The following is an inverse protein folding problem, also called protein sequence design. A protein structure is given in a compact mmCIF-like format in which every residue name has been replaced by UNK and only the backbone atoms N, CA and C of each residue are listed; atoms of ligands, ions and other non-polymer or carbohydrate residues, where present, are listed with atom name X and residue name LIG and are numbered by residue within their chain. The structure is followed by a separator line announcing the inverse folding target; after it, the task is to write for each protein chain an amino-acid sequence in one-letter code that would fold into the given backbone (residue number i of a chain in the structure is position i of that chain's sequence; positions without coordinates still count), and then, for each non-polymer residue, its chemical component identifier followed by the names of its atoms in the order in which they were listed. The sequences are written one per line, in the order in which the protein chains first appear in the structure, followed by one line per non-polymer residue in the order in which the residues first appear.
data_IF_791698787674
#
_entry.id   IF_791698787674
#
_cell.length_a   1.000
_cell.length_b   1.000
_cell.length_c   1.000
_cell.angle_alpha   90.00
_cell.angle_beta   90.00
_cell.angle_gamma   90.00
#
_symmetry.space_group_name_H-M   'P 1'
#
loop_
_entity.id
_entity.type
_entity.pdbx_description
1 polymer ?
#
# COMPACT_ATOMS: atom_id res chain seq x y z
N UNK A 1 39.02 15.63 -67.74
CA UNK A 1 39.81 14.32 -67.10
C UNK A 1 40.14 15.22 -65.95
N UNK A 2 39.14 15.08 -64.80
CA UNK A 2 39.16 16.00 -63.34
C UNK A 2 39.03 14.29 -62.79
N UNK A 3 40.86 14.45 -62.11
CA UNK A 3 41.27 13.53 -61.87
C UNK A 3 40.85 13.85 -59.66
N UNK A 4 40.09 13.51 -59.53
CA UNK A 4 39.31 13.33 -57.91
C UNK A 4 40.23 12.47 -56.74
N UNK A 5 41.19 13.22 -56.46
CA UNK A 5 42.05 12.86 -55.35
C UNK A 5 41.02 12.11 -54.23
N UNK A 6 40.45 10.92 -54.45
CA UNK A 6 40.86 9.90 -52.94
C UNK A 6 41.01 10.75 -51.69
N UNK A 7 40.61 11.38 -51.05
CA UNK A 7 41.20 11.35 -49.80
C UNK A 7 40.13 10.29 -48.98
N UNK A 8 41.29 9.11 -48.97
CA UNK A 8 41.14 8.28 -47.89
C UNK A 8 40.22 9.06 -46.12
N UNK A 9 39.09 9.09 -46.31
CA UNK A 9 39.00 9.55 -44.39
C UNK A 9 39.54 8.15 -43.77
N UNK A 10 40.98 8.38 -43.63
CA UNK A 10 41.66 7.58 -42.08
C UNK A 10 41.19 8.01 -41.00
N UNK A 11 40.01 7.73 -40.48
CA UNK A 11 40.19 8.33 -38.80
C UNK A 11 41.29 6.93 -38.15
N UNK A 12 41.75 8.26 -37.38
CA UNK A 12 42.72 7.94 -36.76
C UNK A 12 42.25 6.81 -35.96
N UNK A 13 42.82 5.60 -35.89
CA UNK A 13 42.81 4.27 -35.05
C UNK A 13 42.20 4.89 -33.71
N UNK A 14 42.87 5.28 -32.58
CA UNK A 14 42.61 6.42 -31.58
C UNK A 14 41.36 6.82 -31.21
N UNK A 15 40.50 7.27 -32.39
CA UNK A 15 39.27 7.40 -32.42
C UNK A 15 37.78 6.48 -32.40
N UNK A 16 38.37 5.71 -32.99
CA UNK A 16 37.55 4.35 -33.38
C UNK A 16 37.47 4.05 -31.92
N UNK A 17 38.89 3.24 -31.22
CA UNK A 17 39.37 2.95 -29.77
C UNK A 17 38.38 3.81 -28.88
N UNK A 18 38.28 5.21 -28.76
CA UNK A 18 37.72 5.60 -27.88
C UNK A 18 36.13 5.88 -27.85
N UNK A 19 35.56 5.94 -29.34
CA UNK A 19 34.28 5.48 -29.37
C UNK A 19 33.87 4.25 -28.82
N UNK A 20 34.57 2.76 -28.81
CA UNK A 20 34.27 1.53 -28.42
C UNK A 20 33.83 1.98 -26.88
N UNK A 21 35.12 2.24 -26.37
CA UNK A 21 35.26 2.34 -25.13
C UNK A 21 34.02 3.26 -24.04
N UNK A 22 34.01 4.51 -24.97
CA UNK A 22 32.82 5.33 -24.33
C UNK A 22 31.20 4.61 -24.75
N UNK A 23 31.17 4.11 -25.55
CA UNK A 23 30.20 3.03 -25.84
C UNK A 23 29.66 2.04 -24.99
N UNK A 24 31.18 1.12 -24.34
CA UNK A 24 31.00 0.37 -23.62
C UNK A 24 30.80 0.58 -21.93
N UNK A 25 31.58 1.64 -21.48
CA UNK A 25 31.31 2.15 -20.44
C UNK A 25 29.73 3.12 -20.70
N UNK A 26 29.40 3.58 -21.67
CA UNK A 26 27.40 4.37 -21.30
C UNK A 26 26.86 2.94 -21.32
N UNK A 27 27.18 1.88 -21.71
CA UNK A 27 26.20 0.32 -21.88
C UNK A 27 26.54 0.06 -20.32
N UNK A 28 27.85 0.53 -19.41
CA UNK A 28 27.88 -0.11 -18.22
C UNK A 28 27.37 0.51 -16.94
N UNK A 29 26.85 2.13 -17.51
CA UNK A 29 26.33 2.83 -16.72
C UNK A 29 24.66 2.77 -16.98
N UNK A 30 24.24 2.10 -18.09
CA UNK A 30 22.70 2.26 -17.95
C UNK A 30 22.15 1.48 -16.79
N UNK A 31 22.55 0.52 -15.71
CA UNK A 31 22.04 0.04 -14.76
C UNK A 31 21.57 0.96 -13.62
N UNK A 32 22.31 2.94 -13.56
CA UNK A 32 21.68 3.63 -12.86
C UNK A 32 20.33 4.34 -14.01
N UNK A 33 19.89 4.00 -15.23
CA UNK A 33 18.78 4.16 -14.80
C UNK A 33 17.93 3.56 -14.59
N UNK A 34 17.14 4.07 -13.13
CA UNK A 34 16.32 3.28 -12.34
C UNK A 34 15.28 3.52 -12.91
N UNK A 35 14.51 2.62 -13.39
CA UNK A 35 13.77 2.21 -13.63
C UNK A 35 12.48 2.20 -13.04
N UNK A 36 11.51 3.04 -12.80
CA UNK A 36 11.52 2.92 -11.76
C UNK A 36 9.63 1.85 -11.68
N UNK A 37 9.43 1.12 -12.43
CA UNK A 37 8.78 -0.02 -12.38
C UNK A 37 8.98 -1.21 -12.05
N UNK A 38 10.35 -1.92 -11.84
CA UNK A 38 10.77 -2.92 -12.40
C UNK A 38 11.22 -3.55 -11.01
N UNK A 39 11.65 -2.84 -9.75
CA UNK A 39 11.97 -2.92 -8.48
C UNK A 39 11.56 -1.76 -7.15
N UNK A 40 10.41 -2.20 -7.58
CA UNK A 40 8.85 -1.99 -6.42
C UNK A 40 9.34 -3.37 -5.53
N UNK A 41 9.39 -3.49 -4.61
CA UNK A 41 9.58 -4.69 -3.72
C UNK A 41 7.83 -4.63 -4.01
N UNK A 42 6.84 -5.69 -4.53
CA UNK A 42 5.89 -6.18 -4.60
C UNK A 42 5.39 -5.98 -3.19
N UNK A 43 4.64 -5.31 -2.94
CA UNK A 43 4.13 -5.12 -1.42
C UNK A 43 3.57 -6.60 -0.85
N UNK A 44 4.70 -6.67 -0.29
CA UNK A 44 4.66 -8.23 0.87
C UNK A 44 2.91 -8.30 0.82
N UNK A 45 2.63 -9.22 -0.01
CA UNK A 45 1.14 -8.89 0.20
C UNK A 45 0.56 -9.74 1.57
N UNK A 46 -0.13 -8.78 2.18
CA UNK A 46 -0.34 -9.02 3.77
C UNK A 46 -0.73 -10.30 3.59
N UNK A 47 -0.84 -10.91 4.68
CA UNK A 47 -1.50 -12.35 4.78
C UNK A 47 -2.90 -12.18 4.28
N UNK A 48 -3.23 -13.55 3.25
CA UNK A 48 -4.56 -12.85 2.89
C UNK A 48 -5.69 -13.52 3.97
N UNK A 49 -4.99 -14.26 5.07
CA UNK A 49 -5.39 -14.64 5.97
C UNK A 49 -5.04 -14.26 7.53
N UNK A 50 -5.78 -13.55 8.56
CA UNK A 50 -5.57 -13.53 9.79
C UNK A 50 -5.92 -14.75 10.78
N UNK A 51 -4.86 -14.71 11.83
CA UNK A 51 -4.91 -15.99 12.87
C UNK A 51 -5.48 -15.43 13.91
N UNK A 52 -6.83 -15.35 14.70
CA UNK A 52 -6.75 -14.88 15.53
C UNK A 52 -6.88 -15.83 17.17
N UNK A 53 -6.08 -15.05 17.62
CA UNK A 53 -5.78 -15.70 19.10
C UNK A 53 -6.56 -15.45 20.08
N UNK A 54 -7.95 -16.10 20.67
CA UNK A 54 -9.06 -16.19 21.65
C UNK A 54 -8.75 -17.29 22.67
N UNK A 55 -9.15 -16.92 23.87
CA UNK A 55 -8.61 -17.69 24.95
C UNK A 55 -8.67 -19.31 24.82
N UNK A 56 -7.63 -20.10 24.45
CA UNK A 56 -7.19 -21.42 24.30
C UNK A 56 -7.97 -21.91 22.60
N UNK A 57 -8.15 -20.84 21.84
CA UNK A 57 -8.61 -21.17 20.54
C UNK A 57 -8.24 -19.98 18.94
N UNK A 58 -7.76 -20.65 18.12
CA UNK A 58 -7.28 -20.23 17.16
C UNK A 58 -8.57 -20.27 16.17
N UNK A 59 -8.30 -18.98 15.62
CA UNK A 59 -9.43 -18.72 14.44
C UNK A 59 -8.70 -18.67 13.46
N UNK A 60 -8.76 -19.03 11.89
CA UNK A 60 -8.34 -18.41 10.61
C UNK A 60 -9.43 -17.49 9.97
N UNK A 61 -9.43 -16.01 9.92
CA UNK A 61 -10.24 -15.62 9.28
C UNK A 61 -9.34 -14.74 7.87
N UNK A 62 -10.45 -15.43 6.63
CA UNK A 62 -9.77 -13.94 5.40
C UNK A 62 -9.82 -12.26 6.07
N UNK A 63 -8.90 -11.66 5.60
CA UNK A 63 -8.35 -10.30 5.58
C UNK A 63 -9.58 -9.76 4.95
N UNK A 64 -10.63 -10.12 4.08
CA UNK A 64 -11.24 -9.36 2.87
C UNK A 64 -12.74 -9.41 3.97
N UNK A 65 -12.77 -10.26 5.01
CA UNK A 65 -13.84 -9.94 5.25
C UNK A 65 -14.38 -9.74 6.37
N UNK A 66 -12.68 -8.86 7.26
CA UNK A 66 -12.96 -8.20 8.52
C UNK A 66 -13.72 -6.68 7.62
N UNK A 67 -14.52 -6.56 8.06
CA UNK A 67 -15.18 -5.12 8.04
C UNK A 67 -14.33 -4.13 8.61
N UNK A 68 -14.23 -4.35 10.45
CA UNK A 68 -13.49 -3.29 11.09
C UNK A 68 -13.21 -4.27 12.64
N UNK A 69 -12.29 -3.23 13.18
CA UNK A 69 -11.90 -3.63 14.39
C UNK A 69 -12.35 -2.60 15.58
N UNK A 70 -11.98 -2.94 16.87
CA UNK A 70 -12.47 -2.16 17.85
C UNK A 70 -11.14 -2.31 18.95
N UNK A 71 -10.77 -1.43 19.46
CA UNK A 71 -10.48 -2.00 20.88
C UNK A 71 -11.58 -1.93 21.92
N UNK A 72 -11.66 -3.28 23.06
CA UNK A 72 -12.33 -3.48 23.96
C UNK A 72 -11.41 -3.84 24.90
N UNK A 73 -10.72 -2.96 25.90
CA UNK A 73 -10.14 -3.26 26.89
C UNK A 73 -8.59 -3.97 26.39
N UNK A 74 -8.25 -4.90 27.00
CA UNK A 74 -7.33 -5.54 26.77
C UNK A 74 -6.91 -6.21 25.49
N UNK A 75 -8.20 -6.64 24.78
CA UNK A 75 -9.00 -6.79 23.71
C UNK A 75 -9.23 -6.23 22.43
N UNK A 76 -9.18 -6.54 21.20
CA UNK A 76 -9.66 -6.55 20.18
C UNK A 76 -10.62 -7.34 19.37
N UNK A 77 -11.75 -6.70 18.98
CA UNK A 77 -13.05 -7.31 19.08
C UNK A 77 -12.73 -7.25 16.77
N UNK A 78 -13.19 -8.29 16.26
CA UNK A 78 -12.65 -8.23 14.85
C UNK A 78 -14.10 -8.91 14.43
N UNK A 79 -14.91 -7.66 13.56
CA UNK A 79 -15.89 -7.73 12.95
C UNK A 79 -15.98 -7.92 11.79
N UNK A 80 -16.76 -9.33 11.51
CA UNK A 80 -16.57 -9.42 9.83
C UNK A 80 -17.87 -9.59 9.50
N UNK A 81 -18.40 -9.36 7.84
CA UNK A 81 -19.02 -9.36 6.71
C UNK A 81 -20.45 -10.12 7.44
N UNK A 82 -20.40 -11.74 7.74
CA UNK A 82 -21.11 -12.30 8.18
C UNK A 82 -21.82 -11.95 9.39
N UNK A 83 -21.50 -10.97 10.02
CA UNK A 83 -21.93 -10.23 11.51
C UNK A 83 -21.63 -10.95 12.31
N UNK A 84 -20.88 -11.85 12.51
CA UNK A 84 -19.86 -12.01 13.83
C UNK A 84 -19.26 -11.50 14.02
N UNK A 85 -18.50 -11.42 15.86
CA UNK A 85 -17.47 -10.77 16.20
C UNK A 85 -17.00 -11.72 17.08
N UNK A 86 -15.77 -11.78 16.65
CA UNK A 86 -14.23 -12.85 17.24
C UNK A 86 -13.40 -11.70 18.50
N UNK A 87 -12.87 -11.96 19.06
CA UNK A 87 -11.84 -11.39 20.13
C UNK A 87 -10.52 -12.54 19.37
N UNK A 88 -9.66 -11.35 20.18
CA UNK A 88 -8.28 -11.26 19.72
C UNK A 88 -8.09 -10.48 21.05
N UNK A 89 -6.53 -11.43 21.63
CA UNK A 89 -5.86 -10.95 22.70
C UNK A 89 -5.11 -9.97 22.73
N UNK A 90 -4.90 -9.72 21.00
CA UNK A 90 -3.99 -8.63 20.97
C UNK A 90 -4.56 -7.36 21.15
N UNK A 91 -3.59 -6.66 21.19
CA UNK A 91 -4.49 -5.03 21.22
C UNK A 91 -4.22 -4.32 19.72
N UNK A 92 -5.29 -3.69 19.35
CA UNK A 92 -5.58 -3.45 18.13
C UNK A 92 -4.21 -2.56 17.51
N UNK A 93 -3.12 -2.00 17.83
CA UNK A 93 -1.92 -1.45 17.24
C UNK A 93 -1.23 -3.22 17.02
N UNK A 94 -0.80 -4.09 17.52
CA UNK A 94 -0.23 -5.34 17.49
C UNK A 94 -0.67 -6.20 16.09
N UNK A 95 -2.75 -5.79 16.10
CA UNK A 95 -2.88 -6.81 15.28
C UNK A 95 -3.21 -5.66 14.15
N UNK A 96 -3.21 -4.30 13.34
CA UNK A 96 -2.96 -3.75 12.47
C UNK A 96 -1.62 -4.20 11.65
N UNK A 97 -0.98 -4.35 12.86
CA UNK A 97 0.86 -4.55 11.79
C UNK A 97 0.74 -5.78 11.23
N UNK A 98 -0.46 -6.89 11.83
CA UNK A 98 -0.78 -8.17 10.94
C UNK A 98 -1.39 -7.72 9.76
N UNK A 99 -2.14 -7.32 9.59
CA UNK A 99 -2.96 -6.58 8.35
C UNK A 99 -2.37 -5.73 7.13
N UNK A 100 -2.97 -6.56 5.78
CA UNK A 100 -2.68 -5.55 4.93
C UNK A 100 -2.99 -3.66 5.17
N UNK A 101 -2.64 -3.36 4.20
CA UNK A 101 -2.69 -1.86 4.27
C UNK A 101 -4.07 -1.23 3.87
N UNK A 102 -4.72 -1.91 3.37
CA UNK A 102 -6.15 -1.83 3.32
C UNK A 102 -7.12 -1.25 4.33
N UNK A 103 -6.47 -2.55 5.67
CA UNK A 103 -7.03 -1.94 6.97
C UNK A 103 -6.87 -0.62 7.88
N UNK A 104 -6.77 0.15 7.80
CA UNK A 104 -6.75 1.57 8.52
C UNK A 104 -7.30 2.10 9.83
N UNK A 105 -5.79 2.54 10.82
CA UNK A 105 -6.70 3.29 11.73
C UNK A 105 -7.25 4.41 11.83
N UNK A 106 -8.66 4.46 12.07
CA UNK A 106 -9.51 5.54 11.63
C UNK A 106 -9.92 6.53 13.79
N UNK A 107 -9.56 5.52 14.19
CA UNK A 107 -9.43 6.29 15.61
C UNK A 107 -8.75 5.61 16.89
N UNK A 108 -8.04 5.89 18.02
CA UNK A 108 -7.83 5.84 18.99
C UNK A 108 -8.07 3.93 19.57
N UNK A 109 -9.27 4.04 19.33
CA UNK A 109 -10.05 2.44 19.37
C UNK A 109 -10.57 1.77 18.43
N UNK A 110 -10.40 2.05 17.19
CA UNK A 110 -11.15 1.78 15.88
C UNK A 110 -10.22 1.69 14.76
N UNK A 111 -10.39 0.66 13.72
CA UNK A 111 -10.06 0.64 12.55
C UNK A 111 -10.75 0.15 11.86
N UNK A 112 -11.06 0.23 9.89
CA UNK A 112 -11.66 0.15 9.27
C UNK A 112 -11.09 -0.88 7.82
N UNK A 113 -11.49 -1.48 7.12
CA UNK A 113 -11.35 -1.73 5.94
C UNK A 113 -11.60 -1.00 5.25
N UNK A 114 -11.41 -0.55 4.03
CA UNK A 114 -11.05 0.16 3.54
C UNK A 114 -12.18 -0.17 2.23
N UNK A 115 -12.14 -1.81 2.18
CA UNK A 115 -13.36 -2.00 1.22
C UNK A 115 -14.50 -2.15 1.64
N UNK A 116 -15.05 -2.09 2.90
CA UNK A 116 -16.22 -1.94 3.62
C UNK A 116 -16.68 -0.95 3.71
N UNK A 117 -16.09 0.78 3.39
CA UNK A 117 -16.16 2.06 3.46
C UNK A 117 -16.84 2.42 2.16
N UNK A 118 -18.16 3.17 3.08
CA UNK A 118 -19.85 3.31 2.19
C UNK A 118 -19.56 5.12 1.96
N UNK A 119 -19.39 5.72 3.11
CA UNK A 119 -19.33 7.29 3.30
C UNK A 119 -18.45 7.92 3.99
N UNK A 120 -17.60 8.85 4.09
CA UNK A 120 -17.29 9.56 5.02
C UNK A 120 -18.05 11.21 5.09
N UNK A 121 -18.96 11.37 6.19
CA UNK A 121 -19.61 12.11 6.79
C UNK A 121 -18.74 13.32 7.77
N UNK A 122 -19.42 14.29 7.64
CA UNK A 122 -18.83 15.51 8.75
C UNK A 122 -19.73 15.65 9.22
N UNK A 123 -20.69 15.92 10.84
CA UNK A 123 -21.65 16.27 11.86
C UNK A 123 -21.12 17.74 12.23
N UNK A 124 -21.91 18.13 13.05
CA UNK A 124 -22.14 19.46 12.87
C UNK A 124 -20.63 19.56 14.40
N UNK A 125 -19.87 20.57 14.47
CA UNK A 125 -18.87 20.39 15.66
C UNK A 125 -17.61 19.69 15.20
N UNK A 126 -17.55 19.68 13.76
CA UNK A 126 -16.75 18.53 13.31
C UNK A 126 -16.14 17.40 13.52
N UNK A 127 -16.80 16.99 13.87
CA UNK A 127 -17.16 15.35 14.25
C UNK A 127 -17.23 14.72 12.67
N UNK A 128 -16.28 13.54 12.62
CA UNK A 128 -16.43 12.68 11.32
C UNK A 128 -17.00 11.50 11.95
N UNK A 129 -17.33 10.77 10.51
CA UNK A 129 -18.01 9.07 10.87
C UNK A 129 -17.73 9.04 9.76
N UNK A 130 -17.19 7.48 9.87
CA UNK A 130 -17.31 6.36 8.52
C UNK A 130 -18.50 5.71 8.39
N UNK A 131 -19.31 5.89 7.21
CA UNK A 131 -20.14 5.02 7.47
C UNK A 131 -20.00 3.69 6.71
N UNK A 132 -19.80 1.76 7.01
CA UNK A 132 -19.64 1.17 6.55
C UNK A 132 -20.84 0.36 5.76
N UNK A 133 -20.72 -0.41 4.40
CA UNK A 133 -21.63 -0.79 3.62
C UNK A 133 -22.73 -1.78 4.93
N UNK A 134 -22.12 -2.62 5.63
CA UNK A 134 -23.08 -2.98 6.67
C UNK A 134 -23.89 -1.80 7.89
N UNK A 135 -23.82 -0.57 7.49
CA UNK A 135 -24.49 0.19 8.09
C UNK A 135 -24.49 0.98 9.41
N UNK A 136 -23.11 0.29 9.89
CA UNK A 136 -22.51 0.62 11.17
C UNK A 136 -21.44 1.86 10.94
N UNK A 137 -21.75 2.89 11.94
CA UNK A 137 -21.29 3.95 11.71
C UNK A 137 -19.86 3.69 12.61
N UNK A 138 -18.91 4.51 12.39
CA UNK A 138 -17.28 4.36 13.31
C UNK A 138 -16.94 5.96 13.37
N UNK A 139 -15.99 6.44 14.33
CA UNK A 139 -16.33 7.89 14.82
C UNK A 139 -14.64 7.80 13.95
N UNK A 140 -14.43 8.77 13.30
CA UNK A 140 -13.04 9.00 12.72
C UNK A 140 -12.36 10.06 13.98
N UNK A 141 -11.04 10.05 13.70
CA UNK A 141 -10.34 11.01 14.57
C UNK A 141 -9.92 12.51 13.67
N UNK A 142 -9.67 13.38 13.94
CA UNK A 142 -9.81 14.43 13.09
C UNK A 142 -7.99 14.66 12.41
N UNK A 143 -7.37 14.10 13.09
CA UNK A 143 -5.51 13.73 12.67
C UNK A 143 -5.83 12.73 11.51
N UNK A 144 -6.87 11.61 11.29
CA UNK A 144 -6.39 11.01 10.41
C UNK A 144 -7.61 11.27 9.13
N UNK A 145 -8.47 11.62 9.05
CA UNK A 145 -9.38 12.32 8.15
C UNK A 145 -8.81 13.06 6.91
N UNK A 146 -7.94 13.61 6.79
CA UNK A 146 -6.78 14.36 5.86
C UNK A 146 -6.28 12.94 4.81
N UNK A 147 -5.25 11.75 5.89
CA UNK A 147 -4.93 10.97 5.00
C UNK A 147 -5.82 9.78 4.60
N UNK A 148 -7.43 9.61 5.29
CA UNK A 148 -8.42 8.55 4.47
C UNK A 148 -9.00 9.38 3.63
N UNK A 149 -9.57 10.62 3.57
CA UNK A 149 -9.38 10.96 2.23
C UNK A 149 -8.62 11.00 0.96
N UNK A 150 -7.33 10.89 1.34
CA UNK A 150 -7.00 10.38 -0.06
C UNK A 150 -6.63 9.11 -0.50
N UNK A 151 -6.57 8.15 0.47
CA UNK A 151 -6.95 6.63 0.76
C UNK A 151 -8.38 6.63 -0.22
N UNK A 152 -9.03 7.08 0.44
CA UNK A 152 -10.54 6.72 -0.48
C UNK A 152 -10.65 7.31 -2.16
N UNK A 153 -10.14 8.46 -2.36
CA UNK A 153 -9.90 9.30 -3.27
C UNK A 153 -8.79 8.42 -4.58
N UNK A 154 -8.28 8.05 -4.03
CA UNK A 154 -7.21 6.83 -4.70
C UNK A 154 -7.92 5.56 -5.22
N UNK A 155 -8.86 5.31 -4.49
CA UNK A 155 -9.61 4.32 -5.37
C UNK A 155 -10.51 3.99 -5.56
N UNK A 156 -11.14 5.38 -6.13
CA UNK A 156 -11.99 5.66 -7.15
C UNK A 156 -11.54 6.04 -8.79
N UNK A 157 -10.04 6.02 -9.10
CA UNK A 157 -9.72 6.00 -10.34
C UNK A 157 -9.28 4.48 -10.92
#
# INVERSE_FOLDING_TARGET
LAIIPAYALALPADLIDRAIYALVLGLLALPAIRWPGLLQPEPTAAPAVLALQSTGRLTRLACPDIVRLAAAGNYTEVHVRSGATHLDNRNLSALLDLLPAGIVRVHRSHAVNLEHVEALTSEVGSRYQLELTNGTSVPVSRREVAGLRERLAGRSA
#
